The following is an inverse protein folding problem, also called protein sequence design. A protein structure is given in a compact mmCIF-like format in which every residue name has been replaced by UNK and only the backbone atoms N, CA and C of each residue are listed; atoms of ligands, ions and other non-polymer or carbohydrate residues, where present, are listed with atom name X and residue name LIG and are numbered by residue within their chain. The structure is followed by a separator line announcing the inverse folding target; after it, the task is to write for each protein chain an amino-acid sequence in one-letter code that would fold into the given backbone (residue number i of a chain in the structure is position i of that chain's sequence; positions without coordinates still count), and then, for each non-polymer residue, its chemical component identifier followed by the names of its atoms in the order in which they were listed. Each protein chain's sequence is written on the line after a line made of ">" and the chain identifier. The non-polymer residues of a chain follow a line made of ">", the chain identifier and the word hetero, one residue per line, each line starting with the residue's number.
data_IF_828504137169
#
_entry.id   IF_828504137169
#
_cell.length_a   1.000
_cell.length_b   1.000
_cell.length_c   1.000
_cell.angle_alpha   90.00
_cell.angle_beta   90.00
_cell.angle_gamma   90.00
#
_symmetry.space_group_name_H-M   'P 1'
#
loop_
_entity.id
_entity.type
_entity.pdbx_description
1 polymer ?
#
# COMPACT_ATOMS: atom_id res chain seq x y z
N UNK A 1 21.15 -24.25 9.32
CA UNK A 1 20.33 -23.36 10.02
C UNK A 1 20.86 -24.03 12.25
N UNK A 2 21.75 -25.35 12.20
CA UNK A 2 22.88 -25.32 13.05
C UNK A 2 23.23 -24.37 14.32
N UNK A 3 23.85 -23.10 14.13
CA UNK A 3 23.45 -22.15 14.52
C UNK A 3 22.71 -21.48 15.09
N UNK A 4 21.31 -21.59 14.31
CA UNK A 4 19.88 -21.15 15.02
C UNK A 4 19.57 -21.82 15.70
N UNK A 5 19.83 -23.35 15.64
CA UNK A 5 19.37 -24.08 17.01
C UNK A 5 19.68 -23.92 17.82
N UNK A 6 21.26 -24.17 18.41
CA UNK A 6 22.14 -24.89 19.32
C UNK A 6 23.03 -23.46 19.66
N UNK A 7 23.44 -22.16 19.09
CA UNK A 7 24.62 -21.12 19.37
C UNK A 7 23.66 -19.42 18.74
N UNK A 8 22.61 -19.44 19.76
CA UNK A 8 21.46 -18.60 18.78
C UNK A 8 22.43 -17.19 19.20
N UNK A 9 23.13 -16.74 20.04
CA UNK A 9 24.00 -15.74 20.19
C UNK A 9 25.44 -15.18 19.31
N UNK A 10 25.76 -16.45 19.31
CA UNK A 10 26.56 -16.17 18.12
C UNK A 10 26.68 -16.27 16.29
N UNK A 11 25.22 -16.76 16.26
CA UNK A 11 24.17 -16.35 14.96
C UNK A 11 24.06 -15.41 14.70
N UNK A 12 23.32 -14.17 15.96
CA UNK A 12 23.36 -13.13 16.01
C UNK A 12 24.09 -11.87 15.79
N UNK A 13 25.72 -12.33 16.36
CA UNK A 13 26.79 -11.76 16.05
C UNK A 13 27.56 -11.79 14.95
N UNK A 14 27.53 -13.02 14.01
CA UNK A 14 27.41 -12.96 13.34
C UNK A 14 26.56 -12.24 11.87
N UNK A 15 25.61 -12.26 11.85
CA UNK A 15 24.60 -11.89 10.91
C UNK A 15 24.50 -9.90 11.29
N UNK A 16 25.03 -9.71 12.59
CA UNK A 16 25.45 -8.05 12.42
C UNK A 16 26.62 -7.64 12.14
N UNK A 17 27.61 -9.06 12.06
CA UNK A 17 29.01 -8.45 11.38
C UNK A 17 28.80 -8.32 9.90
N UNK A 18 28.08 -9.52 9.20
CA UNK A 18 27.59 -9.21 7.79
C UNK A 18 26.59 -8.42 7.47
N UNK A 19 25.74 -7.93 7.94
CA UNK A 19 25.21 -6.21 8.14
C UNK A 19 25.99 -4.85 8.21
N UNK A 20 27.25 -5.10 8.62
CA UNK A 20 27.99 -4.08 8.64
C UNK A 20 28.27 -3.94 7.80
N UNK A 21 28.91 -5.26 6.96
CA UNK A 21 29.52 -5.15 5.82
C UNK A 21 28.76 -5.11 4.56
N UNK A 22 27.75 -5.50 4.52
CA UNK A 22 26.60 -5.26 3.13
C UNK A 22 26.30 -3.64 3.36
N UNK A 23 26.11 -2.97 4.58
CA UNK A 23 25.72 -1.39 4.77
C UNK A 23 27.29 -0.25 4.01
N UNK A 24 28.53 -0.90 3.87
CA UNK A 24 29.63 -0.54 4.06
C UNK A 24 29.45 -0.47 2.02
N UNK A 25 29.34 -1.75 1.49
CA UNK A 25 29.30 -1.98 0.33
C UNK A 25 27.91 -0.95 -0.64
N UNK A 26 26.78 -0.99 0.16
CA UNK A 26 26.08 -0.33 -0.63
C UNK A 26 26.33 1.46 -0.48
N UNK A 27 27.22 1.76 0.85
CA UNK A 27 28.28 3.05 0.64
C UNK A 27 28.56 3.73 -0.29
N UNK A 28 30.08 2.18 -0.63
CA UNK A 28 30.62 2.29 -1.48
C UNK A 28 30.30 2.61 -3.53
N UNK A 29 29.01 2.38 -3.57
CA UNK A 29 28.33 2.10 -4.63
C UNK A 29 27.91 2.96 -4.62
N UNK A 30 27.02 3.60 -3.53
CA UNK A 30 25.79 5.02 -3.85
C UNK A 30 27.10 6.27 -3.83
N UNK A 31 28.20 6.37 -3.12
CA UNK A 31 29.27 7.39 -3.56
C UNK A 31 29.98 7.23 -4.75
N UNK A 32 29.49 6.21 -5.73
CA UNK A 32 29.44 6.09 -7.32
C UNK A 32 28.63 6.43 -7.89
N UNK A 33 27.31 6.81 -7.54
CA UNK A 33 26.13 7.40 -7.95
C UNK A 33 25.32 6.50 -8.11
N UNK A 34 25.47 5.28 -7.89
CA UNK A 34 24.49 4.26 -8.09
C UNK A 34 23.22 4.50 -7.12
N UNK A 35 22.11 4.76 -7.45
CA UNK A 35 20.41 4.96 -6.43
C UNK A 35 20.04 3.64 -5.76
N UNK A 36 20.23 3.94 -4.64
CA UNK A 36 19.55 3.00 -3.62
C UNK A 36 18.34 3.26 -2.48
N UNK A 37 17.84 2.01 -2.68
CA UNK A 37 16.60 2.43 -1.36
C UNK A 37 16.37 0.90 -0.62
N UNK A 38 15.50 1.09 0.37
CA UNK A 38 15.62 0.48 1.31
C UNK A 38 13.68 -0.42 1.22
N UNK A 39 13.75 -1.83 0.61
CA UNK A 39 12.61 -2.38 -0.33
C UNK A 39 11.42 -3.07 1.00
N UNK A 40 11.61 -2.17 2.24
CA UNK A 40 11.06 -2.38 3.00
C UNK A 40 10.78 -3.92 3.98
N UNK A 41 12.35 -3.96 4.47
CA UNK A 41 12.13 -5.39 4.66
C UNK A 41 13.13 -4.99 6.42
N UNK A 42 13.06 -3.75 6.40
CA UNK A 42 13.78 -3.35 7.76
C UNK A 42 15.32 -3.66 7.71
N UNK A 43 15.71 -3.59 6.55
CA UNK A 43 16.95 -3.71 6.44
C UNK A 43 18.03 -2.39 6.99
N UNK A 44 17.84 -1.17 6.79
CA UNK A 44 18.37 -0.19 7.57
C UNK A 44 18.10 0.09 9.15
N UNK A 45 17.09 -0.46 9.86
CA UNK A 45 16.89 -0.60 11.31
C UNK A 45 17.33 -1.68 11.77
N UNK A 46 17.82 -3.32 10.87
CA UNK A 46 18.77 -3.94 11.61
C UNK A 46 20.11 -3.68 11.25
N UNK A 47 20.71 -2.72 10.31
CA UNK A 47 21.85 -2.25 10.19
C UNK A 47 22.03 -1.30 11.51
N UNK A 48 21.53 -0.52 12.16
CA UNK A 48 21.23 0.44 13.07
C UNK A 48 21.10 0.01 14.56
N UNK A 49 20.22 -1.38 14.71
CA UNK A 49 20.41 -2.48 15.61
C UNK A 49 21.58 -2.99 15.68
N UNK A 50 22.39 -3.55 14.27
CA UNK A 50 23.53 -4.20 14.61
C UNK A 50 24.63 -3.22 15.39
N UNK A 51 24.52 -1.64 15.56
CA UNK A 51 25.40 -0.88 16.00
C UNK A 51 26.24 0.16 15.05
N UNK A 52 25.31 0.14 14.00
CA UNK A 52 25.91 1.19 12.73
C UNK A 52 25.02 2.48 12.79
N UNK A 53 25.30 3.70 13.56
CA UNK A 53 23.98 4.22 13.92
C UNK A 53 24.12 5.67 13.08
N UNK A 54 25.34 5.70 12.17
CA UNK A 54 25.60 6.65 11.08
C UNK A 54 24.43 6.25 9.88
N UNK A 55 23.90 5.33 10.34
CA UNK A 55 22.53 5.01 9.12
C UNK A 55 21.45 5.68 9.49
N UNK A 56 21.23 6.08 10.57
CA UNK A 56 19.90 7.22 11.53
C UNK A 56 20.49 8.57 10.63
N UNK A 57 19.17 9.47 10.17
CA UNK A 57 19.10 10.73 9.95
C UNK A 57 19.56 11.57 10.81
N UNK A 58 19.40 11.57 12.42
CA UNK A 58 19.27 11.70 13.23
C UNK A 58 20.73 11.42 14.11
N UNK A 59 21.43 10.50 13.74
CA UNK A 59 22.31 9.85 14.58
C UNK A 59 22.19 9.47 16.04
N UNK A 60 20.26 9.68 16.79
CA UNK A 60 19.99 8.97 17.80
C UNK A 60 19.45 8.19 17.94
N UNK A 61 17.96 7.85 17.15
CA UNK A 61 17.21 6.72 17.14
C UNK A 61 16.16 6.80 15.81
N UNK A 62 15.40 6.04 15.71
CA UNK A 62 15.08 5.56 14.00
C UNK A 62 13.87 6.58 13.89
N UNK A 63 13.57 7.57 14.55
CA UNK A 63 12.47 8.21 14.59
C UNK A 63 12.39 9.21 13.04
N UNK A 64 13.38 9.69 12.47
CA UNK A 64 13.34 10.69 11.37
C UNK A 64 13.52 9.91 10.27
N UNK A 65 14.04 8.61 10.51
CA UNK A 65 14.16 7.59 9.21
C UNK A 65 15.61 7.46 9.35
N UNK A 66 16.07 7.30 7.85
CA UNK A 66 17.65 6.71 7.85
C UNK A 66 18.18 7.21 7.27
N UNK A 67 19.22 7.22 6.57
CA UNK A 67 20.20 8.03 5.45
C UNK A 67 19.57 7.54 4.18
N UNK A 68 19.20 6.46 3.42
CA UNK A 68 18.35 6.23 2.75
C UNK A 68 17.13 6.32 3.08
N UNK A 69 16.37 6.33 1.47
CA UNK A 69 14.63 6.76 1.97
C UNK A 69 14.45 5.15 1.25
N UNK A 70 13.38 4.88 1.82
CA UNK A 70 12.74 3.42 1.32
C UNK A 70 11.91 3.51 0.14
N UNK A 71 11.74 2.72 -0.44
CA UNK A 71 11.36 2.49 -1.71
C UNK A 71 9.60 3.10 -1.10
N UNK A 72 9.81 3.37 -0.13
CA UNK A 72 7.89 3.49 0.25
C UNK A 72 7.76 5.51 0.35
N UNK A 73 8.69 5.37 0.92
CA UNK A 73 9.16 6.94 1.18
C UNK A 73 9.13 7.52 -0.20
N UNK A 74 9.78 6.90 -0.82
CA UNK A 74 10.39 7.98 -2.70
C UNK A 74 9.31 7.04 -3.38
N UNK A 75 8.90 6.09 -3.61
CA UNK A 75 7.82 5.62 -4.54
C UNK A 75 6.30 5.19 -4.34
N UNK A 76 6.49 4.62 -3.58
CA UNK A 76 5.22 3.87 -3.81
C UNK A 76 4.03 5.10 -2.99
N UNK A 77 4.54 5.77 -1.56
CA UNK A 77 3.61 6.14 -0.68
C UNK A 77 3.51 7.57 -1.86
N UNK A 78 3.91 7.92 -2.62
CA UNK A 78 3.04 9.24 -4.22
C UNK A 78 2.18 7.97 -4.40
N UNK A 79 2.50 6.95 -4.96
CA UNK A 79 1.58 6.31 -5.74
C UNK A 79 0.03 5.94 -4.88
N UNK A 80 0.50 5.43 -3.33
CA UNK A 80 -0.68 5.23 -2.78
C UNK A 80 -1.35 6.29 -2.08
N UNK A 81 -0.96 7.59 -2.67
CA UNK A 81 -1.63 9.01 -2.19
C UNK A 81 -2.75 9.21 -3.57
N UNK A 82 -2.49 8.58 -4.31
CA UNK A 82 -3.37 8.74 -5.62
C UNK A 82 -4.48 7.36 -5.20
N UNK A 83 -4.41 6.65 -4.17
CA UNK A 83 -5.33 5.71 -4.10
C UNK A 83 -4.70 4.48 -4.76
N UNK A 84 -3.91 4.33 -5.63
CA UNK A 84 -3.29 2.69 -6.30
C UNK A 84 -2.87 2.02 -5.15
N UNK A 85 -3.17 0.82 -5.76
CA UNK A 85 -2.52 -0.56 -4.80
C UNK A 85 -2.78 -1.84 -5.76
N UNK A 86 -2.58 -2.58 -4.69
CA UNK A 86 -2.66 -4.00 -5.33
C UNK A 86 -4.37 -4.58 -5.50
N UNK A 87 -4.69 -4.84 -6.64
CA UNK A 87 -6.26 -5.14 -6.58
C UNK A 87 -6.21 -6.44 -7.45
N UNK A 88 -6.41 -7.59 -6.68
CA UNK A 88 -6.35 -9.03 -7.06
C UNK A 88 -7.72 -9.81 -7.54
N UNK A 89 -7.85 -10.83 -8.37
CA UNK A 89 -8.83 -11.45 -8.29
C UNK A 89 -8.70 -13.10 -8.24
N UNK A 90 -9.39 -14.08 -8.23
CA UNK A 90 -9.42 -15.90 -8.66
C UNK A 90 -10.33 -15.76 -8.77
N UNK A 91 -10.91 -16.62 -9.98
CA UNK A 91 -12.14 -17.03 -10.80
C UNK A 91 -12.00 -18.37 -9.94
N UNK A 92 -12.55 -18.89 -9.57
CA UNK A 92 -13.59 -19.77 -8.66
C UNK A 92 -13.63 -20.89 -9.82
N UNK A 93 -14.37 -21.12 -10.96
CA UNK A 93 -14.18 -22.07 -11.55
C UNK A 93 -12.89 -23.00 -12.12
N UNK A 94 -11.59 -22.00 -11.65
CA UNK A 94 -10.11 -23.06 -12.16
C UNK A 94 -9.92 -23.12 -13.55
N UNK A 95 -10.94 -22.33 -14.24
CA UNK A 95 -10.39 -22.41 -15.64
C UNK A 95 -9.90 -21.01 -16.23
N UNK A 96 -8.48 -21.66 -17.01
CA UNK A 96 -7.49 -20.66 -17.65
C UNK A 96 -8.28 -19.84 -18.73
N UNK A 97 -9.43 -20.49 -19.29
CA UNK A 97 -10.28 -19.45 -20.01
C UNK A 97 -11.08 -17.82 -19.42
N UNK A 98 -11.46 -18.42 -17.85
CA UNK A 98 -12.39 -17.20 -17.36
C UNK A 98 -11.43 -16.24 -16.93
N UNK A 99 -9.67 -16.79 -16.65
CA UNK A 99 -9.16 -15.54 -15.99
C UNK A 99 -8.12 -14.83 -17.68
N UNK A 100 -8.28 -15.71 -18.85
CA UNK A 100 -8.15 -14.65 -20.02
C UNK A 100 -9.19 -13.57 -20.49
N UNK A 101 -10.64 -13.71 -19.63
CA UNK A 101 -11.79 -12.82 -20.43
C UNK A 101 -11.43 -12.02 -19.55
N UNK A 102 -11.45 -12.43 -18.22
CA UNK A 102 -11.00 -11.24 -16.84
C UNK A 102 -10.02 -10.31 -17.30
N UNK A 103 -8.97 -10.80 -17.38
CA UNK A 103 -7.41 -10.17 -18.05
C UNK A 103 -7.74 -8.89 -18.92
N UNK A 104 -8.91 -9.72 -20.46
CA UNK A 104 -9.14 -8.59 -21.38
C UNK A 104 -10.38 -7.49 -20.48
N UNK A 105 -11.25 -8.30 -19.77
CA UNK A 105 -12.18 -6.91 -19.38
C UNK A 105 -11.43 -6.22 -18.82
N UNK A 106 -10.39 -6.08 -17.70
CA UNK A 106 -9.59 -5.40 -16.93
C UNK A 106 -8.81 -4.70 -17.68
N UNK A 107 -8.16 -4.71 -18.45
CA UNK A 107 -7.29 -4.21 -19.54
C UNK A 107 -8.16 -3.28 -20.14
N UNK A 108 -9.34 -3.59 -20.60
CA UNK A 108 -10.48 -2.40 -20.87
C UNK A 108 -11.27 -1.69 -20.31
N UNK A 109 -11.04 -1.74 -19.11
CA UNK A 109 -11.26 -0.45 -17.48
C UNK A 109 -10.63 0.64 -17.90
N UNK A 110 -8.73 0.29 -18.40
CA UNK A 110 -7.82 1.03 -17.56
C UNK A 110 -8.03 2.28 -18.83
N UNK A 111 -7.99 3.20 -18.78
CA UNK A 111 -7.12 4.51 -20.11
C UNK A 111 -5.76 4.56 -19.33
N UNK A 112 -4.64 4.24 -20.59
CA UNK A 112 -3.25 4.31 -20.61
C UNK A 112 -2.82 5.76 -20.61
N UNK A 113 -3.65 6.82 -20.56
CA UNK A 113 -3.59 8.21 -21.29
C UNK A 113 -3.68 8.82 -19.81
N UNK A 114 -4.32 8.67 -19.14
CA UNK A 114 -5.15 9.18 -17.95
C UNK A 114 -3.86 9.60 -17.09
N UNK A 115 -2.86 8.26 -16.26
CA UNK A 115 -1.94 8.41 -15.58
C UNK A 115 -0.74 7.69 -16.16
N UNK A 116 0.58 7.87 -15.27
CA UNK A 116 1.74 6.88 -15.29
C UNK A 116 1.39 5.31 -14.99
N UNK A 117 0.50 5.22 -13.81
CA UNK A 117 0.23 3.96 -13.04
C UNK A 117 -0.78 3.23 -14.12
N UNK A 118 -1.78 4.52 -14.72
CA UNK A 118 -2.75 3.63 -15.36
C UNK A 118 -1.81 2.90 -17.16
N UNK A 119 -0.59 3.49 -17.48
CA UNK A 119 -0.13 3.37 -18.56
C UNK A 119 0.87 2.21 -18.02
N UNK A 120 1.35 1.99 -16.82
CA UNK A 120 2.22 0.50 -16.28
C UNK A 120 1.32 -0.32 -15.86
N UNK A 121 0.03 -0.08 -15.53
CA UNK A 121 -1.02 -1.62 -15.25
C UNK A 121 -1.56 -1.84 -16.49
N UNK A 122 -1.73 -1.02 -17.60
CA UNK A 122 -2.00 -1.52 -19.02
C UNK A 122 -1.33 -2.24 -19.62
N UNK A 123 -0.04 -2.33 -19.80
CA UNK A 123 1.24 -3.01 -20.10
C UNK A 123 1.42 -4.22 -19.43
N UNK A 124 1.56 -3.77 -18.18
CA UNK A 124 1.33 -5.18 -17.38
C UNK A 124 0.54 -6.00 -17.56
N UNK A 125 -1.09 -5.63 -17.14
CA UNK A 125 -2.22 -7.07 -17.99
C UNK A 125 -2.07 -7.59 -19.32
N UNK A 126 -1.49 -6.68 -20.31
CA UNK A 126 -1.44 -7.15 -21.73
C UNK A 126 -0.39 -8.16 -21.90
N UNK A 127 0.74 -7.85 -21.17
CA UNK A 127 1.79 -9.20 -21.20
C UNK A 127 1.36 -10.25 -20.38
N UNK A 128 0.97 -9.95 -19.25
CA UNK A 128 0.64 -10.60 -18.04
C UNK A 128 0.58 -12.26 -18.13
N UNK A 129 0.01 -12.92 -19.17
CA UNK A 129 -0.03 -13.85 -19.81
C UNK A 129 0.96 -14.10 -19.98
N UNK A 130 1.92 -14.06 -21.08
CA UNK A 130 2.94 -14.18 -21.44
C UNK A 130 4.16 -14.91 -20.55
N UNK A 131 3.81 -14.11 -19.69
CA UNK A 131 4.80 -14.23 -18.76
C UNK A 131 4.74 -15.33 -17.85
N UNK A 132 3.33 -16.16 -18.00
CA UNK A 132 3.17 -17.76 -17.06
C UNK A 132 3.36 -17.74 -15.93
N UNK A 133 3.44 -16.56 -15.07
CA UNK A 133 3.25 -16.37 -13.12
C UNK A 133 2.27 -17.02 -12.33
N UNK A 134 1.23 -17.59 -13.51
CA UNK A 134 -0.14 -18.47 -12.68
C UNK A 134 0.38 -19.78 -11.89
N UNK A 135 0.50 -20.03 -10.78
CA UNK A 135 0.35 -21.16 -9.71
C UNK A 135 -0.72 -21.43 -9.13
N UNK A 136 -0.73 -22.18 -8.96
CA UNK A 136 -2.23 -22.95 -8.55
C UNK A 136 -3.50 -22.32 -8.83
N UNK A 137 -4.07 -21.71 -8.60
CA UNK A 137 -5.59 -20.78 -8.41
C UNK A 137 -5.64 -20.00 -9.87
N UNK A 138 -6.31 -19.69 -10.54
CA UNK A 138 -6.49 -19.13 -11.98
C UNK A 138 -6.35 -17.35 -11.20
N UNK A 139 -5.46 -16.55 -11.01
CA UNK A 139 -5.48 -15.38 -10.24
C UNK A 139 -4.61 -14.37 -11.07
N UNK A 140 -5.15 -13.57 -10.78
CA UNK A 140 -4.31 -11.94 -11.35
C UNK A 140 -3.96 -10.85 -10.84
N UNK A 141 -3.25 -10.04 -10.69
CA UNK A 141 -3.07 -8.96 -9.80
C UNK A 141 -2.65 -7.92 -10.95
N UNK A 142 -3.19 -6.27 -10.49
CA UNK A 142 -2.62 -5.39 -11.00
C UNK A 142 -2.63 -4.37 -9.95
N UNK A 143 -2.46 -3.02 -10.35
CA UNK A 143 -2.48 -2.00 -9.35
C UNK A 143 -3.66 -0.75 -10.20
N UNK A 144 -4.87 -0.66 -9.17
CA UNK A 144 -5.61 0.53 -9.08
C UNK A 144 -6.05 1.27 -8.89
N UNK A 145 -6.83 2.42 -8.56
CA UNK A 145 -7.09 3.18 -7.61
C UNK A 145 -9.00 3.18 -7.72
N UNK A 146 -9.35 4.18 -6.67
CA UNK A 146 -10.95 3.98 -6.55
C UNK A 146 -11.72 3.44 -7.71
N UNK A 147 -11.30 4.77 -8.41
CA UNK A 147 -13.02 4.37 -9.67
C UNK A 147 -12.34 3.30 -10.30
N UNK A 148 -11.36 2.78 -10.68
CA UNK A 148 -10.53 1.82 -11.65
C UNK A 148 -11.19 0.10 -10.57
N UNK A 149 -10.83 -0.01 -9.37
CA UNK A 149 -11.09 -1.02 -8.99
C UNK A 149 -12.82 -1.07 -9.17
N UNK A 150 -13.25 -0.11 -8.89
CA UNK A 150 -14.85 0.16 -8.61
C UNK A 150 -15.26 -0.57 -10.44
N UNK A 151 -14.86 -0.26 -11.16
CA UNK A 151 -15.09 -0.59 -12.47
C UNK A 151 -15.08 -2.04 -13.21
N UNK A 152 -13.45 -2.13 -12.79
CA UNK A 152 -13.49 -3.52 -12.66
C UNK A 152 -14.10 -4.49 -12.23
N UNK A 153 -14.53 -3.95 -10.48
CA UNK A 153 -15.38 -5.24 -10.12
C UNK A 153 -17.04 -5.36 -10.72
N UNK A 154 -17.58 -3.93 -10.71
CA UNK A 154 -18.35 -4.02 -11.51
C UNK A 154 -18.55 -4.73 -12.95
N UNK A 155 -17.81 -4.57 -13.80
CA UNK A 155 -17.74 -5.16 -15.05
C UNK A 155 -17.31 -6.77 -14.76
N UNK A 156 -16.59 -7.31 -13.82
CA UNK A 156 -16.65 -8.43 -13.45
C UNK A 156 -17.90 -9.24 -12.84
N UNK A 157 -18.82 -8.63 -12.43
CA UNK A 157 -19.53 -9.08 -11.37
C UNK A 157 -20.84 -9.22 -12.45
N UNK A 158 -20.94 -8.26 -13.81
CA UNK A 158 -21.99 -8.59 -14.89
C UNK A 158 -21.49 -9.99 -15.75
N UNK A 159 -20.27 -9.87 -15.46
CA UNK A 159 -19.59 -11.00 -16.51
C UNK A 159 -20.48 -12.45 -15.34
N UNK A 160 -20.02 -12.63 -14.93
CA UNK A 160 -20.70 -13.62 -13.78
C UNK A 160 -21.96 -13.55 -14.01
N UNK A 161 -22.77 -12.85 -13.58
CA UNK A 161 -24.25 -12.77 -14.24
C UNK A 161 -25.02 -12.90 -15.26
N UNK A 162 -23.98 -12.72 -16.23
CA UNK A 162 -24.67 -13.27 -18.13
C UNK A 162 -23.56 -14.72 -18.26
N UNK A 163 -23.10 -14.94 -17.01
CA UNK A 163 -22.39 -16.31 -17.43
C UNK A 163 -21.59 -16.22 -17.73
N UNK A 164 -20.43 -15.23 -18.49
CA UNK A 164 -19.48 -15.59 -19.27
C UNK A 164 -18.19 -15.95 -18.94
N UNK A 165 -18.13 -15.86 -17.62
CA UNK A 165 -17.21 -16.37 -16.44
C UNK A 165 -17.88 -17.28 -15.28
N UNK A 166 -17.62 -17.97 -14.27
CA UNK A 166 -17.58 -18.56 -13.24
C UNK A 166 -17.31 -17.42 -11.91
N UNK A 167 -18.18 -17.66 -10.40
CA UNK A 167 -17.36 -16.37 -9.75
C UNK A 167 -16.32 -16.41 -9.75
N UNK A 168 -16.03 -15.08 -9.01
CA UNK A 168 -14.91 -14.59 -9.00
C UNK A 168 -14.54 -14.12 -7.63
N UNK A 169 -13.57 -14.02 -7.18
CA UNK A 169 -13.60 -13.65 -5.43
C UNK A 169 -11.82 -12.38 -5.43
N UNK A 170 -13.11 -11.31 -5.47
CA UNK A 170 -11.67 -10.12 -5.08
C UNK A 170 -11.09 -10.07 -4.29
N UNK A 171 -9.98 -9.56 -4.22
CA UNK A 171 -9.11 -9.48 -2.89
C UNK A 171 -7.96 -8.28 -2.72
N UNK A 172 -7.43 -8.76 -1.90
CA UNK A 172 -5.95 -7.40 -2.08
C UNK A 172 -4.53 -8.19 -1.18
N UNK A 173 -3.09 -7.31 -1.27
CA UNK A 173 -2.42 -7.86 -0.21
C UNK A 173 -2.67 -6.26 1.12
N UNK A 174 -2.00 -6.47 1.85
CA UNK A 174 -3.00 -5.98 3.20
C UNK A 174 -2.17 -4.24 2.75
N UNK A 175 -0.77 -4.67 1.61
CA UNK A 175 0.35 -3.72 1.34
C UNK A 175 -1.12 -2.15 0.41
N UNK A 176 -1.40 -1.72 0.96
CA UNK A 176 -2.73 -0.98 0.33
C UNK A 176 -2.35 0.43 0.78
N UNK A 177 -3.56 1.49 0.22
CA UNK A 177 -3.37 2.98 1.18
C UNK A 177 -4.09 2.88 2.29
N UNK A 178 -5.33 2.37 2.27
CA UNK A 178 -5.76 2.11 3.50
C UNK A 178 -5.34 1.23 4.85
N UNK A 179 -5.29 0.02 4.01
CA UNK A 179 -5.13 -0.98 4.36
C UNK A 179 -3.87 -1.65 5.78
N UNK A 180 -2.87 -0.41 5.85
CA UNK A 180 -1.94 -0.74 6.74
C UNK A 180 -1.60 0.42 7.24
N UNK A 181 -1.02 0.27 8.29
CA UNK A 181 -0.67 0.80 9.65
C UNK A 181 0.84 0.67 9.49
N UNK A 182 2.29 1.16 8.90
CA UNK A 182 3.26 0.52 9.40
C UNK A 182 4.35 1.65 9.37
N UNK A 183 5.01 2.17 10.25
CA UNK A 183 6.04 3.44 10.24
C UNK A 183 7.21 3.29 9.63
N UNK A 184 7.48 1.35 9.35
CA UNK A 184 8.72 1.16 8.60
C UNK A 184 8.43 1.20 7.26
N UNK A 185 7.00 0.97 6.82
CA UNK A 185 6.92 0.86 5.11
C UNK A 185 5.66 1.84 5.02
N UNK A 186 4.50 1.49 4.92
CA UNK A 186 3.24 1.65 4.39
C UNK A 186 3.14 2.90 4.61
N UNK A 187 3.05 3.68 6.29
CA UNK A 187 2.89 4.95 6.76
C UNK A 187 4.20 5.86 6.90
N UNK A 188 5.17 5.33 6.08
CA UNK A 188 6.56 5.97 6.50
C UNK A 188 7.09 7.16 5.38
N UNK A 189 5.82 7.02 4.73
CA UNK A 189 5.57 8.60 3.94
C UNK A 189 5.04 9.84 4.72
N UNK A 190 4.08 9.74 5.65
CA UNK A 190 3.61 10.23 6.87
C UNK A 190 4.04 11.19 7.62
N UNK A 191 4.26 12.49 7.67
CA UNK A 191 5.22 13.14 8.16
C UNK A 191 4.35 13.92 9.04
N UNK A 192 2.76 13.96 9.35
CA UNK A 192 2.79 15.16 10.72
C UNK A 192 2.73 14.18 11.97
N UNK A 193 3.37 13.03 12.38
CA UNK A 193 4.09 12.01 13.70
C UNK A 193 2.81 11.24 14.05
N UNK A 194 1.88 11.21 13.24
CA UNK A 194 0.37 9.82 13.31
C UNK A 194 0.98 8.88 12.64
N UNK A 195 2.23 8.66 11.90
CA UNK A 195 2.81 7.55 11.68
C UNK A 195 2.78 6.38 12.03
N UNK A 196 3.22 6.12 13.82
CA UNK A 196 3.38 5.14 14.68
C UNK A 196 1.51 5.04 15.23
N UNK A 197 0.35 5.60 14.61
CA UNK A 197 -0.75 5.46 15.10
C UNK A 197 -1.50 4.00 14.07
N UNK A 198 -2.37 3.09 14.63
CA UNK A 198 -2.99 2.11 13.59
C UNK A 198 -4.56 2.56 13.60
N UNK A 199 -5.04 3.87 13.95
CA UNK A 199 -6.36 4.08 12.96
C UNK A 199 -7.32 3.77 11.73
N UNK A 200 -6.26 4.48 10.71
CA UNK A 200 -6.33 3.99 9.58
C UNK A 200 -6.93 2.60 8.87
N UNK A 201 -5.67 1.58 9.44
CA UNK A 201 -6.09 0.15 9.18
C UNK A 201 -7.45 -0.13 9.63
N UNK A 202 -7.41 -0.15 10.97
CA UNK A 202 -8.66 -0.44 11.57
C UNK A 202 -9.56 -0.08 11.54
N UNK A 203 -10.17 1.35 10.94
CA UNK A 203 -11.17 1.97 10.16
C UNK A 203 -11.35 1.06 9.03
N UNK A 204 -10.49 1.27 8.02
CA UNK A 204 -10.30 0.30 6.92
C UNK A 204 -11.16 -1.07 7.10
N UNK A 205 -10.39 -1.92 7.91
CA UNK A 205 -11.18 -3.45 8.14
C UNK A 205 -12.45 -3.41 8.89
N UNK A 206 -12.96 -2.06 10.00
CA UNK A 206 -14.29 -2.06 10.74
C UNK A 206 -15.28 -1.79 9.64
N UNK A 207 -15.24 -0.79 8.67
CA UNK A 207 -15.37 -0.11 7.74
C UNK A 207 -16.14 -1.30 6.00
N UNK A 208 -14.73 -1.76 6.09
CA UNK A 208 -14.95 -2.89 5.31
C UNK A 208 -16.16 -4.07 5.47
N UNK A 209 -16.00 -4.26 6.87
CA UNK A 209 -17.17 -5.72 7.28
C UNK A 209 -17.97 -4.82 7.62
N UNK A 210 -18.71 -3.33 7.64
CA UNK A 210 -19.55 -2.96 7.86
C UNK A 210 -20.42 -2.49 6.37
N UNK A 211 -19.59 -2.93 5.36
CA UNK A 211 -20.22 -2.41 3.60
C UNK A 211 -20.16 -3.75 3.30
N UNK A 212 -20.20 -4.84 4.00
CA UNK A 212 -20.83 -6.30 3.24
C UNK A 212 -19.74 -7.22 2.31
N UNK A 213 -17.88 -6.42 2.80
CA UNK A 213 -17.16 -7.66 1.98
C UNK A 213 -17.53 -8.78 2.77
N UNK A 214 -17.23 -10.20 1.79
CA UNK A 214 -17.41 -11.42 2.19
C UNK A 214 -16.42 -12.29 3.51
N UNK A 215 -15.63 -11.94 3.32
CA UNK A 215 -14.11 -11.70 4.36
C UNK A 215 -13.25 -10.42 4.80
N UNK A 216 -13.50 -10.30 5.70
CA UNK A 216 -12.35 -8.93 6.15
C UNK A 216 -11.15 -9.59 7.20
N UNK A 217 -10.35 -9.30 7.01
CA UNK A 217 -9.21 -9.51 8.24
C UNK A 217 -7.99 -8.34 8.93
N UNK A 218 -7.88 -8.63 10.31
CA UNK A 218 -6.89 -7.66 10.57
C UNK A 218 -5.92 -8.53 11.80
N UNK A 219 -4.75 -8.43 10.99
CA UNK A 219 -3.04 -8.65 11.34
C UNK A 219 -2.30 -7.68 12.58
N UNK A 220 -1.50 -8.38 13.26
CA UNK A 220 -0.56 -7.90 13.33
C UNK A 220 0.80 -8.11 12.92
N UNK A 221 1.42 -7.28 12.50
CA UNK A 221 3.02 -7.17 12.09
C UNK A 221 3.34 -8.15 10.62
N UNK A 222 2.26 -7.83 9.59
CA UNK A 222 2.30 -8.04 8.18
C UNK A 222 3.41 -7.47 7.76
N UNK A 223 4.09 -7.79 6.93
CA UNK A 223 5.56 -7.59 6.45
C UNK A 223 6.79 -6.89 7.12
N UNK A 224 6.73 -6.19 7.82
CA UNK A 224 7.51 -5.51 9.36
C UNK A 224 7.85 -6.04 9.97
N UNK A 225 7.10 -7.09 10.61
CA UNK A 225 7.45 -7.99 11.94
C UNK A 225 6.18 -8.02 13.33
N UNK A 226 5.99 -8.56 14.08
CA UNK A 226 5.21 -8.71 14.85
C UNK A 226 5.18 -7.30 15.71
N UNK A 227 4.02 -6.47 16.11
CA UNK A 227 4.13 -5.31 16.75
C UNK A 227 4.55 -4.09 16.21
N UNK A 228 5.06 -3.87 14.93
CA UNK A 228 5.66 -3.05 14.04
C UNK A 228 4.56 -2.85 12.91
N UNK A 229 3.50 -3.70 12.98
CA UNK A 229 2.80 -3.07 11.63
C UNK A 229 1.23 -3.50 12.56
N UNK A 230 0.14 -3.10 11.56
CA UNK A 230 -1.61 -3.15 11.99
C UNK A 230 -2.28 -3.19 10.60
N UNK A 231 -2.59 -4.32 10.22
CA UNK A 231 -2.01 -4.80 8.46
C UNK A 231 -3.56 -5.56 8.24
N UNK A 232 -4.74 -4.77 7.34
CA UNK A 232 -5.55 -5.09 7.23
C UNK A 232 -6.17 -5.64 5.60
N UNK A 233 -7.03 -6.44 5.56
CA UNK A 233 -7.40 -6.93 4.05
C UNK A 233 -8.96 -7.63 3.72
N UNK A 234 -9.38 -7.45 2.98
CA UNK A 234 -11.03 -8.26 2.28
C UNK A 234 -10.81 -9.24 1.72
N UNK A 235 -11.96 -10.10 1.49
CA UNK A 235 -12.13 -10.69 0.26
C UNK A 235 -13.67 -10.35 -0.35
N UNK A 236 -13.70 -10.19 -1.09
CA UNK A 236 -15.28 -9.83 -1.81
C UNK A 236 -15.72 -11.06 -2.94
N UNK A 237 -16.66 -11.89 -2.71
CA UNK A 237 -17.00 -12.87 -3.87
C UNK A 237 -18.04 -12.25 -4.56
N UNK A 238 -17.79 -11.72 -5.92
CA UNK A 238 -18.76 -11.58 -7.16
C UNK A 238 -19.63 -12.80 -7.80
N UNK A 239 -20.99 -12.46 -6.99
CA UNK A 239 -21.91 -13.64 -7.70
C UNK A 239 -23.15 -13.80 -8.86
N UNK A 240 -22.76 -11.97 -9.19
CA UNK A 240 -23.39 -11.58 -10.38
C UNK A 240 -25.00 -11.04 -9.66
N UNK A 241 -25.13 -11.04 -8.29
CA UNK A 241 -26.01 -10.24 -8.18
C UNK A 241 -26.08 -8.45 -8.03
N UNK A 242 -27.22 -8.20 -8.38
CA UNK A 242 -27.52 -6.79 -7.37
C UNK A 242 -26.97 -6.12 -6.56
N UNK A 243 -27.26 -7.10 -5.68
CA UNK A 243 -26.87 -7.06 -4.07
C UNK A 243 -25.17 -6.35 -4.15
N UNK A 244 -24.93 -7.25 -4.82
CA UNK A 244 -22.70 -7.51 -4.96
C UNK A 244 -22.69 -6.32 -5.88
N UNK A 245 -23.43 -5.41 -6.61
CA UNK A 245 -23.14 -4.12 -6.72
C UNK A 245 -23.09 -3.35 -6.10
N UNK A 246 -24.07 -3.27 -5.13
CA UNK A 246 -24.26 -2.27 -4.11
C UNK A 246 -23.33 -2.49 -3.43
N UNK A 247 -22.75 -3.26 -2.93
CA UNK A 247 -21.41 -3.39 -2.08
C UNK A 247 -20.55 -2.73 -2.86
N UNK A 248 -20.14 -3.34 -4.01
CA UNK A 248 -18.96 -3.05 -4.39
C UNK A 248 -18.67 -1.27 -5.06
N UNK A 249 -19.94 -0.68 -4.97
CA UNK A 249 -20.21 0.85 -5.12
C UNK A 249 -19.99 1.40 -3.89
N UNK A 250 -19.98 0.87 -2.53
CA UNK A 250 -19.62 1.25 -0.98
C UNK A 250 -18.60 0.90 -0.93
N UNK A 251 -18.38 -0.02 -0.48
CA UNK A 251 -17.17 -0.79 0.23
C UNK A 251 -15.67 -0.66 -1.06
N UNK A 252 -15.59 -0.75 -2.23
CA UNK A 252 -14.42 -0.41 -2.54
C UNK A 252 -13.56 1.05 -3.09
N UNK A 253 -14.73 1.84 -2.53
CA UNK A 253 -14.08 3.63 -2.34
C UNK A 253 -13.92 3.26 -1.01
N UNK A 254 -14.61 2.98 0.26
CA UNK A 254 -14.08 3.19 1.15
C UNK A 254 -12.98 2.42 1.61
N UNK A 255 -12.83 1.66 1.12
CA UNK A 255 -11.43 0.49 1.32
C UNK A 255 -10.22 1.62 0.82
N UNK A 256 -10.54 2.24 -0.33
CA UNK A 256 -9.37 3.33 -0.96
C UNK A 256 -9.47 4.33 0.12
N UNK A 257 -10.17 5.33 -0.19
CA UNK A 257 -10.61 6.51 0.09
C UNK A 257 -10.54 7.06 1.52
N UNK A 258 -10.84 5.74 2.40
CA UNK A 258 -10.28 6.28 3.78
C UNK A 258 -8.86 6.22 4.07
N UNK A 259 -7.97 5.37 3.16
CA UNK A 259 -6.70 5.42 3.25
C UNK A 259 -6.14 7.19 2.79
N UNK A 260 -6.70 7.62 1.69
CA UNK A 260 -6.58 8.64 1.10
C UNK A 260 -6.68 9.82 2.04
N UNK A 261 -7.92 9.44 2.49
CA UNK A 261 -8.28 10.78 3.43
C UNK A 261 -7.20 11.33 4.51
N UNK A 262 -6.82 9.91 5.13
CA UNK A 262 -6.25 10.14 6.23
C UNK A 262 -4.41 10.84 5.65
N UNK A 263 -3.72 10.04 4.49
CA UNK A 263 -2.35 10.44 3.46
C UNK A 263 -2.93 12.16 3.27
N UNK A 264 -4.28 12.63 2.82
CA UNK A 264 -4.07 14.11 2.43
C UNK A 264 -4.31 14.67 3.99
N UNK A 265 -4.88 14.14 4.71
CA UNK A 265 -5.02 14.72 6.61
C UNK A 265 -3.62 15.46 6.83
N UNK A 266 -2.81 14.37 7.07
CA UNK A 266 -1.64 14.47 6.69
C UNK A 266 -0.33 14.88 6.14
N UNK A 267 -1.17 16.24 5.00
CA UNK A 267 -0.85 16.94 4.39
C UNK A 267 -0.13 16.48 2.82
N UNK A 268 0.19 14.94 2.91
CA UNK A 268 0.84 14.24 1.24
C UNK A 268 0.12 15.13 -0.11
N UNK A 269 0.80 15.46 -1.07
CA UNK A 269 0.59 16.60 -1.43
C UNK A 269 -0.49 16.52 -2.69
N UNK A 270 -0.16 14.83 -3.16
CA UNK A 270 -0.88 13.94 -4.48
C UNK A 270 -2.34 13.61 -3.81
N UNK A 271 -2.10 12.71 -1.90
CA UNK A 271 -3.40 12.37 -1.55
C UNK A 271 -4.34 13.78 -1.15
N UNK A 272 -3.87 15.30 -1.17
CA UNK A 272 -5.14 16.22 -0.71
C UNK A 272 -5.36 16.80 -2.43
N UNK A 273 -4.86 16.45 -3.20
CA UNK A 273 -5.06 16.34 -4.57
C UNK A 273 -6.56 15.22 -4.76
N UNK A 274 -6.37 14.32 -4.26
CA UNK A 274 -7.20 13.24 -4.93
C UNK A 274 -8.29 13.54 -3.63
N UNK A 275 -7.93 13.80 -2.92
CA UNK A 275 -9.26 13.92 -1.55
C UNK A 275 -9.93 15.53 -2.16
N UNK A 276 -9.07 16.40 -2.94
CA UNK A 276 -10.15 17.57 -3.41
C UNK A 276 -10.86 17.03 -4.54
N UNK A 277 -10.54 16.44 -5.73
CA UNK A 277 -11.22 15.80 -6.76
C UNK A 277 -12.02 14.70 -6.23
N UNK A 278 -11.91 14.00 -5.23
CA UNK A 278 -13.12 12.81 -4.75
C UNK A 278 -14.04 13.71 -4.29
N UNK A 279 -13.88 14.77 -3.51
CA UNK A 279 -15.27 15.74 -2.75
C UNK A 279 -15.85 16.39 -3.62
N UNK A 280 -15.54 17.00 -5.14
CA UNK A 280 -16.21 17.63 -6.32
C UNK A 280 -16.61 16.94 -7.12
N UNK A 281 -16.43 15.79 -7.04
CA UNK A 281 -16.77 14.49 -7.91
C UNK A 281 -17.51 13.22 -7.74
N UNK A 282 -17.62 13.19 -6.43
CA UNK A 282 -18.60 11.92 -5.84
C UNK A 282 -20.24 12.36 -5.85
N UNK A 283 -20.82 11.24 -6.01
CA UNK A 283 -22.36 11.06 -6.00
C UNK A 283 -22.72 10.73 -4.73
N UNK A 284 -21.88 10.12 -3.91
CA UNK A 284 -22.15 9.73 -2.67
C UNK A 284 -22.93 11.03 -1.78
N UNK A 285 -22.37 12.22 -1.35
CA UNK A 285 -22.51 13.22 -1.15
C UNK A 285 -21.42 13.06 0.37
N UNK A 286 -20.68 12.33 0.46
CA UNK A 286 -19.57 12.10 1.51
C UNK A 286 -18.90 13.37 0.97
N UNK A 287 -17.65 13.64 2.49
CA UNK A 287 -16.45 14.73 2.41
C UNK A 287 -15.48 14.43 3.25
N UNK A 288 -14.46 14.46 2.77
CA UNK A 288 -13.04 14.47 3.12
C UNK A 288 -12.79 15.34 3.59
N UNK A 289 -12.45 15.83 4.69
CA UNK A 289 -11.73 17.12 5.27
C UNK A 289 -10.16 17.21 5.05
N UNK A 290 -10.53 18.52 4.14
CA UNK A 290 -9.02 18.83 3.71
C UNK A 290 -8.34 19.72 4.99
N UNK A 291 -6.70 19.52 4.84
CA UNK A 291 -6.30 20.36 5.72
C UNK A 291 -5.97 21.68 5.13
N UNK A 292 -5.53 22.45 6.09
CA UNK A 292 -5.09 23.85 6.04
C UNK A 292 -4.17 23.90 5.90
N UNK A 293 -2.68 24.23 5.16
CA UNK A 293 -1.04 24.10 4.88
C UNK A 293 -1.18 25.63 6.03
N UNK A 294 -0.15 25.40 6.80
CA UNK A 294 0.52 27.18 7.41
C UNK A 294 1.79 27.15 6.91
N UNK A 295 2.42 28.48 7.02
CA UNK A 295 3.62 28.74 6.55
C UNK A 295 4.37 28.26 7.46
N UNK A 296 5.64 27.77 7.17
CA UNK A 296 6.59 27.28 8.60
C UNK A 296 7.32 28.35 8.88
N UNK A 297 7.68 29.93 8.22
CA UNK A 297 8.24 31.06 8.59
C UNK A 297 7.33 31.12 10.04
N UNK A 298 6.16 30.98 10.05
CA UNK A 298 4.72 31.22 10.84
C UNK A 298 5.25 29.92 11.80
N UNK A 299 5.35 29.07 12.05
CA UNK A 299 5.66 27.96 12.84
C UNK A 299 6.96 28.55 13.63
N UNK A 300 7.99 28.78 12.86
CA UNK A 300 8.98 28.89 13.51
C UNK A 300 9.55 29.99 14.28
N UNK A 301 8.80 30.99 13.87
CA UNK A 301 9.03 32.35 14.45
C UNK A 301 7.64 32.22 15.94
N UNK A 302 6.61 31.38 15.27
CA UNK A 302 6.16 31.26 16.89
C UNK A 302 6.78 30.07 17.69
N UNK A 303 7.29 29.20 17.67
CA UNK A 303 8.22 28.55 18.12
C UNK A 303 9.30 29.55 18.91
N UNK A 304 9.90 29.67 18.60
CA UNK A 304 11.29 30.48 18.82
C UNK A 304 10.39 31.55 19.66
N UNK A 305 9.62 32.46 19.79
CA UNK A 305 8.80 33.14 20.76
C UNK A 305 8.38 32.53 22.21
N UNK A 306 8.01 30.95 21.89
CA UNK A 306 7.44 30.47 23.31
C UNK A 306 8.69 30.15 24.19
N UNK A 307 9.91 29.64 23.61
CA UNK A 307 10.88 29.40 23.78
C UNK A 307 12.01 30.23 24.22
N UNK A 308 11.80 31.24 24.03
CA UNK A 308 12.94 32.38 24.41
C UNK A 308 13.02 33.04 25.54
N UNK A 309 12.14 32.40 26.67
CA UNK A 309 11.95 33.06 27.91
C UNK A 309 12.88 32.13 28.73
#
# INVERSE_FOLDING_TARGET
>A
TRLLADERENFISLVDKSLRKHIEAVKLLTDQGAFFFDYGNAFLKAVFDAGVIEVSKNGIDAKDGFIYPSYFEDIMGPIFDYGYGPFRWVCLSGDEADLDKTDQAAMSCIDPDRRVEDRDNYIWIRDAKKNAMVVGSQARILYSDAAGRVNIALTFNRMVDNGEVGPIMLGRDHHDPGGTDSPFRETANIKDGSNVCADMATHCFAGNAARGMSLVALHNGGGTGIGKAINGGFGLLLDGSDRVDAIIRSAMTWDVMGGVARRSWSRNANAMETAAEYNLNNDTGDQITLPYQVEESLVAVSIKNLFSR
#
